data_IF_420358375831
#
_entry.id   IF_420358375831
#
_cell.length_a   1.000
_cell.length_b   1.000
_cell.length_c   1.000
_cell.angle_alpha   90.00
_cell.angle_beta   90.00
_cell.angle_gamma   90.00
#
_symmetry.space_group_name_H-M   'P 1'
#
loop_
_entity.id
_entity.type
_entity.pdbx_description
1 polymer ?
#
# COMPACT_ATOMS: atom_id res chain seq x y z
N UNK A 1 -11.08 10.94 -32.19
CA UNK A 1 -10.32 11.52 -30.68
C UNK A 1 -10.63 12.61 -30.11
N UNK A 2 -10.27 12.39 -28.90
CA UNK A 2 -10.75 13.91 -27.98
C UNK A 2 -9.72 14.36 -27.15
N UNK A 3 -8.32 14.60 -27.76
CA UNK A 3 -7.31 15.19 -26.68
C UNK A 3 -8.12 16.42 -25.91
N UNK A 4 -8.27 16.08 -24.65
CA UNK A 4 -8.55 17.13 -23.73
C UNK A 4 -7.64 17.93 -22.83
N UNK A 5 -6.99 18.62 -23.09
CA UNK A 5 -5.86 19.21 -22.57
C UNK A 5 -5.95 19.25 -21.10
N UNK A 6 -6.76 19.81 -20.27
CA UNK A 6 -7.21 19.83 -19.03
C UNK A 6 -9.28 20.27 -19.05
N UNK A 7 -9.44 18.82 -17.89
CA UNK A 7 -11.04 19.15 -17.62
C UNK A 7 -11.23 19.20 -16.11
N UNK A 8 -12.03 20.31 -15.94
CA UNK A 8 -12.91 20.12 -14.52
C UNK A 8 -13.85 19.22 -14.53
N UNK A 9 -14.49 17.59 -13.92
CA UNK A 9 -15.61 17.75 -14.18
C UNK A 9 -15.98 17.15 -12.31
N UNK A 10 -17.48 17.65 -11.84
CA UNK A 10 -18.31 17.58 -10.85
C UNK A 10 -19.48 16.92 -11.03
N UNK A 11 -20.01 15.78 -10.16
CA UNK A 11 -21.26 15.68 -10.51
C UNK A 11 -21.78 14.44 -11.55
N UNK A 12 -21.48 13.09 -12.17
CA UNK A 12 -21.95 11.62 -13.22
C UNK A 12 -20.89 10.91 -12.96
N UNK A 13 -21.79 9.92 -13.95
CA UNK A 13 -20.98 9.01 -14.45
C UNK A 13 -20.41 9.15 -15.52
N UNK A 14 -18.46 9.27 -15.42
CA UNK A 14 -17.96 9.25 -17.02
C UNK A 14 -17.31 7.84 -17.35
N UNK A 15 -17.02 8.08 -18.69
CA UNK A 15 -16.24 7.25 -19.31
C UNK A 15 -15.49 7.82 -19.91
N UNK A 16 -14.03 7.51 -19.90
CA UNK A 16 -13.06 7.98 -20.89
C UNK A 16 -11.78 7.06 -21.33
N UNK A 17 -11.55 7.26 -22.69
CA UNK A 17 -10.04 6.23 -23.09
C UNK A 17 -8.86 6.88 -22.40
N UNK A 18 -8.48 7.90 -22.64
CA UNK A 18 -7.58 8.73 -22.01
C UNK A 18 -7.48 10.24 -22.17
N UNK A 19 -6.97 10.40 -20.71
CA UNK A 19 -6.35 11.42 -19.56
C UNK A 19 -5.10 11.85 -19.55
N UNK A 20 -4.96 13.02 -20.19
CA UNK A 20 -3.49 13.78 -20.46
C UNK A 20 -3.62 14.38 -18.98
N UNK A 21 -4.26 15.13 -18.42
CA UNK A 21 -4.11 15.95 -17.09
C UNK A 21 -5.88 16.33 -16.68
N UNK A 22 -6.00 15.57 -15.47
CA UNK A 22 -7.51 15.84 -15.14
C UNK A 22 -7.48 16.50 -13.57
N UNK A 23 -8.30 17.32 -12.88
CA UNK A 23 -9.58 17.35 -11.52
C UNK A 23 -10.21 17.13 -11.39
N UNK A 24 -10.76 16.09 -10.65
CA UNK A 24 -11.82 15.69 -10.27
C UNK A 24 -12.22 15.52 -9.07
N UNK A 25 -13.93 16.26 -8.63
CA UNK A 25 -14.43 16.33 -7.58
C UNK A 25 -15.63 15.76 -7.71
N UNK A 26 -15.75 14.75 -6.77
CA UNK A 26 -17.74 14.10 -6.66
C UNK A 26 -18.24 13.74 -8.36
N UNK A 27 -17.96 12.48 -8.36
CA UNK A 27 -18.43 11.68 -9.86
C UNK A 27 -17.58 10.18 -9.28
N UNK A 28 -18.10 8.95 -10.12
CA UNK A 28 -17.50 8.15 -10.34
C UNK A 28 -17.51 7.76 -12.04
N UNK A 29 -15.89 7.43 -11.88
CA UNK A 29 -15.18 7.42 -13.51
C UNK A 29 -14.63 6.31 -14.02
N UNK A 30 -14.94 6.14 -15.10
CA UNK A 30 -13.80 4.70 -15.63
C UNK A 30 -13.08 5.43 -16.49
N UNK A 31 -11.53 5.09 -16.65
CA UNK A 31 -10.70 5.26 -17.36
C UNK A 31 -9.67 4.22 -17.91
N UNK A 32 -9.41 4.05 -19.01
CA UNK A 32 -8.63 3.54 -19.13
C UNK A 32 -6.91 3.55 -19.56
N UNK A 33 -6.75 5.15 -20.19
CA UNK A 33 -5.03 5.56 -19.43
C UNK A 33 -5.26 6.81 -19.29
N UNK A 34 -4.52 6.57 -17.86
CA UNK A 34 -4.43 8.74 -17.22
C UNK A 34 -2.79 8.30 -17.54
N UNK A 35 -2.49 9.66 -17.78
CA UNK A 35 -0.52 10.22 -17.25
C UNK A 35 -0.71 10.87 -16.43
N UNK A 36 -1.32 11.81 -15.84
CA UNK A 36 -1.57 12.68 -14.70
C UNK A 36 -2.92 13.13 -14.03
N UNK A 37 -3.16 12.75 -12.49
CA UNK A 37 -4.88 13.38 -12.39
C UNK A 37 -4.01 13.83 -10.56
N UNK A 38 -5.28 14.58 -10.45
CA UNK A 38 -5.51 14.74 -8.63
C UNK A 38 -7.20 14.67 -9.08
N UNK A 39 -7.42 13.76 -7.81
CA UNK A 39 -8.59 13.36 -7.60
C UNK A 39 -9.15 13.63 -6.25
N UNK A 40 -10.54 14.90 -5.87
CA UNK A 40 -10.97 14.67 -4.59
C UNK A 40 -11.93 13.39 -4.20
N UNK A 41 -13.11 13.61 -3.55
CA UNK A 41 -14.07 12.44 -3.24
C UNK A 41 -14.21 12.48 -4.78
N UNK A 42 -14.38 10.25 -4.93
CA UNK A 42 -14.87 10.08 -5.89
C UNK A 42 -14.45 8.68 -5.92
N UNK A 43 -15.22 7.97 -6.97
CA UNK A 43 -14.62 6.37 -6.99
C UNK A 43 -14.19 6.05 -8.64
N UNK A 44 -13.15 5.48 -8.65
CA UNK A 44 -12.23 5.54 -9.84
C UNK A 44 -12.43 4.29 -10.18
N UNK A 45 -12.33 3.60 -11.14
CA UNK A 45 -11.79 2.85 -11.87
C UNK A 45 -11.25 2.54 -13.23
N UNK A 46 -9.57 2.44 -13.08
CA UNK A 46 -8.51 2.60 -14.19
C UNK A 46 -7.79 1.41 -14.10
N UNK A 47 -7.69 1.60 -15.50
CA UNK A 47 -6.72 0.44 -16.41
C UNK A 47 -5.14 0.78 -15.95
N UNK A 48 -4.62 1.56 -16.81
CA UNK A 48 -3.25 2.55 -16.28
C UNK A 48 -3.23 3.68 -16.03
N UNK A 49 -2.08 3.69 -14.88
CA UNK A 49 -2.14 4.99 -14.31
C UNK A 49 -0.64 5.30 -14.29
N UNK A 50 0.01 6.37 -14.70
CA UNK A 50 1.26 7.16 -15.16
C UNK A 50 1.67 7.47 -13.36
N UNK A 51 1.07 8.36 -13.10
CA UNK A 51 0.90 9.45 -11.95
C UNK A 51 -0.24 10.27 -11.19
N UNK A 52 -0.56 10.24 -10.02
CA UNK A 52 -1.60 10.29 -9.07
C UNK A 52 -1.35 10.40 -7.84
N UNK A 53 -2.60 11.71 -7.41
CA UNK A 53 -2.38 12.49 -6.02
C UNK A 53 -3.87 12.38 -5.83
N UNK A 54 -4.10 11.87 -4.80
CA UNK A 54 -5.71 11.80 -4.60
C UNK A 54 -5.94 11.52 -2.90
N UNK A 55 -7.15 12.25 -2.46
CA UNK A 55 -7.81 12.63 -1.37
C UNK A 55 -9.45 12.06 -1.15
N UNK A 56 -9.48 11.06 -0.32
CA UNK A 56 -10.64 10.78 -0.12
C UNK A 56 -11.70 9.97 -1.16
N UNK A 57 -11.14 8.56 -1.17
CA UNK A 57 -11.79 8.00 -2.88
C UNK A 57 -12.06 6.61 -2.39
N UNK A 58 -12.77 6.24 -3.24
CA UNK A 58 -12.62 4.49 -3.37
C UNK A 58 -12.26 3.99 -4.95
N UNK A 59 -11.12 3.44 -5.03
CA UNK A 59 -10.14 3.13 -6.00
C UNK A 59 -10.24 1.97 -6.41
N UNK A 60 -10.42 1.52 -7.48
CA UNK A 60 -9.96 -0.11 -8.32
C UNK A 60 -9.17 0.08 -9.41
N UNK A 61 -7.56 -0.11 -9.51
CA UNK A 61 -6.83 0.19 -10.69
C UNK A 61 -5.94 -1.27 -10.23
N UNK A 62 -5.50 -1.37 -12.23
CA UNK A 62 -5.23 -2.77 -12.44
C UNK A 62 -3.37 -2.31 -12.35
N UNK A 63 -3.01 -1.37 -12.86
CA UNK A 63 -1.28 -0.98 -12.96
C UNK A 63 -0.50 0.79 -12.65
N UNK A 64 -0.47 0.92 -11.60
CA UNK A 64 -0.02 2.05 -11.29
C UNK A 64 1.72 2.26 -11.23
N UNK A 65 2.34 3.28 -11.86
CA UNK A 65 3.45 3.41 -11.63
C UNK A 65 3.49 4.17 -10.34
N UNK A 66 3.19 5.32 -9.98
CA UNK A 66 3.79 6.14 -9.40
C UNK A 66 2.21 6.73 -8.32
N UNK A 67 2.04 6.60 -7.09
CA UNK A 67 0.98 6.98 -6.48
C UNK A 67 0.84 8.01 -5.07
N UNK A 68 0.45 8.70 -4.80
CA UNK A 68 0.19 9.39 -4.02
C UNK A 68 -1.19 9.52 -3.32
N UNK A 69 -1.46 8.97 -2.21
CA UNK A 69 -2.73 8.62 -1.40
C UNK A 69 -3.11 8.90 -0.10
N UNK A 70 -4.01 9.68 0.28
CA UNK A 70 -4.42 10.13 1.58
C UNK A 70 -5.97 10.07 1.36
N UNK A 71 -7.00 8.93 2.66
CA UNK A 71 -7.91 8.79 3.19
C UNK A 71 -8.52 8.41 2.25
N UNK A 72 -8.74 6.97 1.84
CA UNK A 72 -8.96 6.37 0.78
C UNK A 72 -9.48 4.65 1.18
N UNK A 73 -9.72 4.28 0.33
CA UNK A 73 -10.32 2.87 0.25
C UNK A 73 -9.72 2.52 -1.08
N UNK A 74 -8.26 1.73 -1.44
CA UNK A 74 -7.88 1.16 -2.81
C UNK A 74 -7.48 -0.36 -2.86
N UNK A 75 -7.87 -0.43 -3.81
CA UNK A 75 -7.89 -1.92 -4.91
C UNK A 75 -6.81 -1.99 -6.21
N UNK A 76 -5.40 -2.40 -5.44
CA UNK A 76 -4.68 -2.59 -6.68
C UNK A 76 -4.28 -4.15 -6.90
N UNK A 77 -3.58 -4.14 -8.33
CA UNK A 77 -3.29 -5.36 -9.02
C UNK A 77 -1.67 -5.05 -9.23
N UNK A 78 -1.29 -4.14 -9.48
CA UNK A 78 0.11 -4.08 -9.90
C UNK A 78 0.78 -2.59 -9.37
N UNK A 79 1.37 -2.59 -8.32
CA UNK A 79 1.98 -1.00 -7.87
C UNK A 79 3.27 -1.17 -8.09
N UNK A 80 4.20 0.05 -9.15
CA UNK A 80 5.99 0.10 -8.68
C UNK A 80 6.27 0.80 -7.93
N UNK A 81 5.27 2.42 -7.33
CA UNK A 81 5.59 2.98 -6.13
C UNK A 81 4.00 3.39 -5.57
N UNK A 82 4.30 3.42 -4.34
CA UNK A 82 3.46 4.17 -3.86
C UNK A 82 3.69 4.79 -2.18
N UNK A 83 3.18 5.62 -2.27
CA UNK A 83 3.44 6.51 -0.96
C UNK A 83 1.36 6.40 -0.46
N UNK A 84 0.78 5.90 0.70
CA UNK A 84 -0.31 5.58 1.09
C UNK A 84 -0.09 6.41 2.80
N UNK A 85 -1.06 7.71 2.95
CA UNK A 85 -1.68 7.84 4.71
C UNK A 85 -3.29 7.65 4.72
N UNK A 86 -3.70 7.28 5.81
CA UNK A 86 -4.81 7.32 6.39
C UNK A 86 -5.88 6.58 5.04
N UNK A 87 -5.55 5.03 5.54
CA UNK A 87 -6.16 4.50 3.90
C UNK A 87 -6.49 2.87 4.38
N UNK A 88 -7.41 2.48 3.91
CA UNK A 88 -7.92 0.88 3.77
C UNK A 88 -6.80 0.48 2.37
N UNK A 89 -6.32 -0.31 2.35
CA UNK A 89 -5.39 -0.56 1.17
C UNK A 89 -5.43 -2.27 0.77
N UNK A 90 -5.77 -2.55 -0.43
CA UNK A 90 -5.94 -4.16 -0.84
C UNK A 90 -4.67 -4.01 -2.12
N UNK A 91 -3.46 -4.62 -2.09
CA UNK A 91 -2.46 -4.39 -3.06
C UNK A 91 -2.10 -6.00 -3.26
N UNK A 92 -2.22 -6.69 -4.86
CA UNK A 92 -1.89 -7.98 -5.13
C UNK A 92 -0.13 -8.02 -5.40
N UNK A 93 0.76 -6.60 -6.16
CA UNK A 93 2.04 -6.92 -6.00
C UNK A 93 2.06 -5.32 -6.16
N UNK A 94 3.42 -5.42 -5.22
CA UNK A 94 4.41 -3.63 -4.97
C UNK A 94 5.38 -4.53 -4.69
N UNK A 95 6.20 -3.76 -5.96
CA UNK A 95 7.88 -3.41 -6.08
C UNK A 95 8.75 -2.26 -4.91
N UNK A 96 7.71 -1.16 -4.09
CA UNK A 96 7.81 -0.38 -3.72
C UNK A 96 6.50 0.53 -2.90
N UNK A 97 6.80 0.36 -1.63
CA UNK A 97 5.87 1.34 -0.99
C UNK A 97 6.37 2.09 0.19
N UNK A 98 6.14 2.92 0.84
CA UNK A 98 5.99 3.48 2.12
C UNK A 98 4.04 3.89 2.41
N UNK A 99 4.38 3.67 4.01
CA UNK A 99 2.65 3.35 4.48
C UNK A 99 2.65 4.22 5.87
N UNK A 100 1.96 4.90 5.94
CA UNK A 100 1.69 5.47 7.11
C UNK A 100 0.21 5.88 7.74
N UNK A 101 -0.15 5.66 8.61
CA UNK A 101 -1.74 5.49 9.37
C UNK A 101 -2.75 4.78 8.30
N UNK A 102 -2.92 3.67 8.60
CA UNK A 102 -3.23 2.96 7.53
C UNK A 102 -2.96 1.30 7.84
N UNK A 103 -4.92 0.40 7.32
CA UNK A 103 -4.84 -0.84 7.30
C UNK A 103 -4.38 -1.53 5.76
N UNK A 104 -3.62 -2.31 5.93
CA UNK A 104 -2.70 -2.59 4.40
C UNK A 104 -2.67 -4.43 4.13
N UNK A 105 -3.29 -4.46 3.66
CA UNK A 105 -3.39 -6.41 2.85
C UNK A 105 -2.38 -6.28 1.48
N UNK A 106 -1.49 -7.25 1.60
CA UNK A 106 -0.49 -7.52 0.42
C UNK A 106 -0.06 -8.82 0.39
N UNK A 107 -0.22 -9.24 -1.12
CA UNK A 107 -0.01 -10.46 -1.38
C UNK A 107 1.92 -10.54 -1.59
N UNK A 108 2.15 -10.05 -2.49
CA UNK A 108 3.70 -9.61 -3.00
C UNK A 108 4.22 -8.32 -2.61
N UNK A 109 5.31 -8.11 -1.34
CA UNK A 109 6.11 -7.07 -1.34
C UNK A 109 7.87 -6.95 -1.76
N UNK A 110 8.15 -6.43 -2.66
CA UNK A 110 9.63 -6.35 -2.89
C UNK A 110 10.20 -5.54 -1.55
N UNK A 111 9.78 -3.95 -1.29
CA UNK A 111 10.07 -3.41 -0.13
C UNK A 111 9.09 -2.51 0.38
N UNK A 112 9.03 -2.49 1.45
CA UNK A 112 7.97 -1.75 2.48
C UNK A 112 8.88 -0.97 3.47
N UNK A 113 8.15 0.20 3.62
CA UNK A 113 8.32 1.13 4.84
C UNK A 113 7.12 1.65 5.75
N UNK A 114 7.00 0.95 6.44
CA UNK A 114 5.83 1.36 7.75
C UNK A 114 5.54 1.96 8.48
N UNK A 115 4.89 2.47 9.22
CA UNK A 115 4.72 3.71 10.12
C UNK A 115 3.42 3.58 10.64
N UNK A 116 2.68 3.35 11.93
CA UNK A 116 1.62 3.77 12.52
C UNK A 116 0.53 3.23 11.73
N UNK A 117 0.24 1.68 11.73
CA UNK A 117 -0.25 1.04 10.88
C UNK A 117 -1.09 -0.33 11.25
N UNK A 118 -2.29 -0.96 10.73
CA UNK A 118 -2.32 -2.64 10.53
C UNK A 118 -1.87 -3.19 9.23
N UNK A 119 -1.23 -4.45 9.40
CA UNK A 119 -0.21 -4.57 8.25
C UNK A 119 -0.29 -6.15 8.19
N UNK A 120 -1.01 -6.40 7.30
CA UNK A 120 -1.14 -8.15 6.69
C UNK A 120 -0.50 -8.42 5.16
N UNK A 121 0.87 -9.16 5.30
CA UNK A 121 1.62 -9.59 4.45
C UNK A 121 1.82 -10.67 4.16
N UNK A 122 1.53 -11.69 2.87
CA UNK A 122 1.88 -13.10 2.73
C UNK A 122 3.70 -12.99 2.36
N UNK A 123 3.91 -12.27 1.69
CA UNK A 123 5.58 -12.55 0.93
C UNK A 123 6.33 -11.09 1.07
N UNK A 124 7.08 -11.32 1.36
CA UNK A 124 7.80 -9.83 1.66
C UNK A 124 9.50 -10.13 1.59
N UNK A 125 10.22 -9.47 0.68
CA UNK A 125 11.88 -9.71 0.65
C UNK A 125 12.19 -8.56 1.51
N UNK A 126 11.96 -7.64 2.08
CA UNK A 126 12.33 -6.32 2.88
C UNK A 126 11.56 -5.35 3.51
N UNK A 127 11.34 -5.31 4.44
CA UNK A 127 10.50 -4.48 5.25
C UNK A 127 10.96 -3.67 6.24
N UNK A 128 11.13 -2.47 6.51
CA UNK A 128 11.09 -1.49 7.91
C UNK A 128 9.74 -1.60 8.27
N UNK A 129 9.20 -1.46 10.04
CA UNK A 129 8.08 -1.17 10.55
C UNK A 129 8.48 -0.38 11.86
N UNK A 130 7.48 0.40 12.02
CA UNK A 130 7.87 1.34 12.82
C UNK A 130 6.31 1.45 13.93
N UNK A 131 5.83 1.55 14.97
CA UNK A 131 4.87 1.76 15.80
C UNK A 131 3.17 1.44 14.95
N UNK A 132 3.60 -0.16 14.71
CA UNK A 132 2.21 -0.98 13.83
C UNK A 132 1.97 -2.27 14.36
N UNK A 133 0.70 -3.02 13.91
CA UNK A 133 0.73 -4.45 14.52
C UNK A 133 0.55 -4.62 12.99
N UNK A 134 1.66 -6.06 12.93
CA UNK A 134 1.90 -6.47 12.08
C UNK A 134 1.81 -8.26 11.61
N UNK A 135 1.24 -8.62 10.29
CA UNK A 135 1.21 -10.58 10.47
C UNK A 135 2.20 -10.40 9.26
N UNK A 136 2.74 -11.17 9.29
CA UNK A 136 4.13 -11.79 8.01
C UNK A 136 4.18 -13.29 7.92
N UNK A 137 3.54 -13.78 6.78
CA UNK A 137 3.59 -15.19 6.59
C UNK A 137 5.09 -15.66 6.42
N UNK A 138 5.43 -14.91 4.94
CA UNK A 138 7.05 -15.55 5.18
C UNK A 138 7.86 -14.31 4.75
N UNK A 139 8.96 -14.10 5.64
CA UNK A 139 10.28 -12.58 5.18
C UNK A 139 11.33 -13.41 4.84
N UNK A 140 11.71 -12.53 4.25
CA UNK A 140 13.37 -12.44 3.72
C UNK A 140 14.71 -11.78 4.82
N UNK A 141 14.11 -10.32 4.68
CA UNK A 141 14.97 -9.60 5.82
C UNK A 141 13.66 -8.65 6.46
N UNK A 142 14.03 -8.24 7.83
CA UNK A 142 12.94 -7.87 8.65
C UNK A 142 13.40 -6.57 9.84
N UNK A 143 13.25 -5.51 9.96
CA UNK A 143 13.91 -5.07 10.55
C UNK A 143 12.60 -4.14 11.65
N UNK A 144 11.96 -4.15 13.16
CA UNK A 144 11.08 -3.99 13.33
C UNK A 144 11.27 -2.78 14.60
N UNK A 145 10.24 -1.83 15.01
CA UNK A 145 10.31 -1.30 16.37
C UNK A 145 9.58 -0.62 16.57
N UNK A 146 8.75 -0.52 17.95
CA UNK A 146 8.16 0.01 18.80
C UNK A 146 6.48 -0.55 18.10
N UNK A 147 6.86 -2.08 17.94
CA UNK A 147 5.33 -2.58 16.92
C UNK A 147 4.87 -4.22 17.96
N UNK A 148 3.40 -4.47 17.50
CA UNK A 148 3.10 -5.63 18.27
C UNK A 148 3.54 -6.67 16.19
N UNK A 149 4.06 -7.71 16.52
CA UNK A 149 4.61 -8.45 15.26
C UNK A 149 4.52 -10.65 15.63
N UNK A 150 3.58 -10.46 14.73
CA UNK A 150 3.24 -12.13 14.38
C UNK A 150 3.69 -12.84 12.91
N UNK A 151 5.03 -13.13 12.94
CA UNK A 151 5.86 -13.68 11.95
C UNK A 151 5.36 -15.26 11.88
N UNK A 152 5.18 -16.17 10.88
CA UNK A 152 5.71 -17.57 10.78
C UNK A 152 7.09 -17.95 10.02
N UNK A 153 7.33 -17.35 8.93
CA UNK A 153 8.57 -18.00 8.76
C UNK A 153 9.69 -16.35 8.38
N UNK A 154 10.98 -16.85 8.82
CA UNK A 154 11.68 -15.28 8.35
C UNK A 154 13.15 -16.26 8.58
N UNK A 155 14.05 -15.82 7.60
CA UNK A 155 15.50 -15.80 6.97
C UNK A 155 16.35 -14.95 8.02
N UNK A 156 15.97 -13.67 8.33
CA UNK A 156 16.51 -12.42 9.11
C UNK A 156 15.70 -11.47 9.13
N UNK A 157 15.90 -11.56 10.58
CA UNK A 157 15.12 -10.46 12.14
C UNK A 157 15.82 -9.82 13.10
N UNK A 158 15.75 -7.85 12.43
CA UNK A 158 16.27 -7.40 13.72
C UNK A 158 14.84 -6.94 14.75
N UNK A 159 14.74 -7.06 15.94
CA UNK A 159 13.42 -6.21 16.67
C UNK A 159 13.91 -5.24 17.74
N UNK A 160 13.13 -4.66 18.06
CA UNK A 160 13.42 -3.90 19.19
C UNK A 160 12.13 -2.66 19.75
N UNK A 161 11.77 -2.93 21.08
CA UNK A 161 10.75 -2.12 21.91
C UNK A 161 9.49 -2.31 21.49
N UNK A 162 9.59 -3.92 21.43
CA UNK A 162 7.79 -4.07 20.58
C UNK A 162 7.77 -6.16 21.33
N UNK A 163 6.40 -6.00 21.20
CA UNK A 163 6.15 -7.32 21.04
C UNK A 163 5.93 -8.70 19.78
N UNK A 164 6.72 -9.59 19.87
CA UNK A 164 7.06 -10.48 19.16
C UNK A 164 6.70 -12.08 19.13
N UNK A 165 6.05 -12.43 18.29
CA UNK A 165 5.56 -13.97 17.86
C UNK A 165 6.05 -14.50 17.00
N UNK A 166 6.94 -15.47 16.59
CA UNK A 166 7.50 -15.96 16.01
C UNK A 166 7.40 -17.51 16.15
N UNK A 167 6.97 -18.61 14.79
CA UNK A 167 7.44 -19.60 14.71
C UNK A 167 8.47 -20.17 14.67
N UNK A 168 9.13 -20.15 13.67
CA UNK A 168 10.34 -20.61 12.62
C UNK A 168 11.47 -19.23 12.45
N UNK A 169 12.42 -19.18 12.43
CA UNK A 169 13.61 -18.06 12.06
C UNK A 169 14.67 -18.28 11.96
N UNK A 170 15.73 -18.41 11.27
CA UNK A 170 16.80 -18.77 10.91
C UNK A 170 17.89 -17.85 11.58
N UNK A 171 17.98 -16.81 11.48
CA UNK A 171 18.66 -15.78 12.35
C UNK A 171 17.55 -14.51 13.10
N UNK A 172 17.85 -14.41 14.17
CA UNK A 172 17.06 -13.30 15.22
C UNK A 172 18.08 -11.89 15.97
N UNK A 173 17.68 -11.07 16.12
CA UNK A 173 18.42 -10.40 17.31
C UNK A 173 17.38 -9.40 17.78
N UNK A 174 17.17 -9.42 19.15
CA UNK A 174 15.87 -8.90 19.54
C UNK A 174 17.01 -7.80 20.94
N UNK A 175 16.67 -6.91 21.15
CA UNK A 175 16.83 -6.01 21.98
C UNK A 175 15.50 -5.06 22.64
N UNK A 176 15.23 -4.87 23.97
CA UNK A 176 13.88 -4.28 24.65
C UNK A 176 12.79 -4.92 23.98
N UNK A 177 12.54 -6.19 24.15
CA UNK A 177 11.56 -6.63 23.14
C UNK A 177 10.96 -7.79 24.16
N UNK A 178 9.43 -8.37 24.04
CA UNK A 178 8.71 -9.66 24.80
C UNK A 178 8.85 -10.66 23.63
N UNK A 179 9.71 -11.81 23.71
CA UNK A 179 9.42 -12.89 22.58
C UNK A 179 8.66 -14.02 22.70
N UNK A 180 8.48 -14.66 22.21
CA UNK A 180 7.19 -15.61 22.52
C UNK A 180 7.71 -16.63 20.93
N UNK A 181 8.16 -17.47 20.99
CA UNK A 181 8.82 -18.37 20.25
C UNK A 181 8.38 -20.05 20.13
N UNK A 182 7.54 -19.97 19.50
CA UNK A 182 6.73 -21.58 19.36
C UNK A 182 7.83 -22.61 18.51
N UNK A 183 8.98 -23.81 18.80
CA UNK A 183 9.38 -24.65 18.37
C UNK A 183 8.45 -25.39 17.94
N UNK A 184 8.21 -25.94 16.54
CA UNK A 184 7.59 -27.16 15.93
C UNK A 184 8.34 -28.69 16.53
#
# INVERSE_FOLDING_TARGET
MNLAARQQVGGATLHMNLAARQQVGGATLHMNLAARQQVGRATLHMNLAARQQMGGATLHMNLAARQQVGGATLHMNLAARQQVGGAILHVNLAARQRVGGATLRLNLAARQRVGGATLHVNLAARQQVGGATLHVNLAARQQVGGATLHVNLAARQRVGGATLHVNLAARQRVGGATLHVQRS
#
